data_IF_853927375980
#
_entry.id   IF_853927375980
#
_cell.length_a   1.000
_cell.length_b   1.000
_cell.length_c   1.000
_cell.angle_alpha   90.00
_cell.angle_beta   90.00
_cell.angle_gamma   90.00
#
_symmetry.space_group_name_H-M   'P 1'
#
loop_
_entity.id
_entity.type
_entity.pdbx_description
1 polymer ?
#
# COMPACT_ATOMS: atom_id res chain seq x y z
N UNK A 1 21.11 19.04 3.61
CA UNK A 1 19.82 18.32 2.92
C UNK A 1 19.92 17.89 1.54
N UNK A 2 19.66 16.42 1.47
CA UNK A 2 19.81 15.69 0.25
C UNK A 2 18.39 15.27 0.66
N UNK A 3 17.71 15.52 -0.76
CA UNK A 3 16.01 14.59 -0.74
C UNK A 3 16.43 13.66 -1.93
N UNK A 4 15.66 12.20 -1.23
CA UNK A 4 15.54 11.14 -2.16
C UNK A 4 17.00 10.83 -2.88
N UNK A 5 18.61 11.05 -2.51
CA UNK A 5 19.30 10.97 -2.77
C UNK A 5 19.50 9.35 -3.50
N UNK A 6 20.83 9.32 -4.68
CA UNK A 6 21.14 8.17 -5.08
C UNK A 6 21.91 7.75 -4.15
N UNK A 7 21.55 6.67 -3.30
CA UNK A 7 22.22 6.20 -2.21
C UNK A 7 23.60 5.77 -2.66
N UNK A 8 23.65 5.31 -3.68
CA UNK A 8 25.30 4.59 -4.46
C UNK A 8 26.16 5.58 -4.16
N UNK A 9 25.25 6.45 -4.82
CA UNK A 9 26.71 7.85 -5.11
C UNK A 9 27.54 8.81 -4.28
N UNK A 10 26.90 8.41 -2.63
CA UNK A 10 27.54 9.63 -1.92
C UNK A 10 28.22 8.75 -1.06
N UNK A 11 29.30 9.37 -1.62
CA UNK A 11 31.08 9.20 -0.55
C UNK A 11 30.51 9.39 1.01
N UNK A 12 29.76 8.68 2.17
CA UNK A 12 29.62 9.25 3.12
C UNK A 12 31.20 9.46 4.21
N UNK A 13 32.08 9.33 3.85
CA UNK A 13 33.51 9.44 4.71
C UNK A 13 33.38 11.15 4.32
N UNK A 14 32.83 11.64 3.44
CA UNK A 14 33.09 13.31 3.59
C UNK A 14 31.97 13.85 4.63
N UNK A 15 30.79 13.44 5.12
CA UNK A 15 30.11 13.78 6.34
C UNK A 15 30.66 13.30 7.73
N UNK A 16 30.61 14.25 8.65
CA UNK A 16 30.47 13.73 9.93
C UNK A 16 29.56 13.69 10.45
N UNK A 17 28.30 13.46 9.68
CA UNK A 17 27.08 13.23 10.46
C UNK A 17 25.94 12.87 9.42
N UNK A 18 25.35 11.81 9.36
CA UNK A 18 24.46 11.30 8.71
C UNK A 18 23.15 11.14 8.95
N UNK A 19 22.27 11.98 8.88
CA UNK A 19 20.55 12.26 9.35
C UNK A 19 19.98 11.59 8.70
N UNK A 20 19.33 10.43 9.01
CA UNK A 20 18.23 9.57 8.08
C UNK A 20 16.62 10.39 8.51
N UNK A 21 15.89 10.98 8.04
CA UNK A 21 14.93 11.34 7.89
C UNK A 21 13.59 10.67 8.04
N UNK A 22 13.67 9.37 6.73
CA UNK A 22 12.35 8.99 6.42
C UNK A 22 12.87 7.51 6.33
N UNK A 23 11.85 6.70 6.24
CA UNK A 23 11.89 5.65 5.90
C UNK A 23 12.51 4.88 4.54
N UNK A 24 13.69 4.27 4.40
CA UNK A 24 13.67 3.46 2.97
C UNK A 24 12.36 3.36 1.76
N UNK A 25 12.28 3.33 0.65
CA UNK A 25 11.11 3.08 -0.09
C UNK A 25 11.56 1.40 -0.17
N UNK A 26 12.71 0.75 -0.46
CA UNK A 26 12.50 -0.77 0.04
C UNK A 26 14.31 -1.02 1.25
N UNK A 27 13.97 -2.38 1.17
CA UNK A 27 15.26 -2.85 1.99
C UNK A 27 15.95 -3.24 1.54
N UNK A 28 16.45 -3.61 0.10
CA UNK A 28 17.70 -3.14 -0.80
C UNK A 28 18.32 -1.82 -0.28
N UNK A 29 17.43 -0.79 -0.36
CA UNK A 29 18.30 0.58 0.05
C UNK A 29 18.52 0.70 1.30
N UNK A 30 18.12 0.11 2.50
CA UNK A 30 18.49 0.39 3.86
C UNK A 30 19.57 -0.81 3.63
N UNK A 31 19.56 -2.21 2.97
CA UNK A 31 20.37 -2.96 3.60
C UNK A 31 22.15 -2.09 2.83
N UNK A 32 21.92 -1.75 1.36
CA UNK A 32 23.02 -1.21 1.00
C UNK A 32 23.44 0.31 1.48
N UNK A 33 22.74 0.98 2.38
CA UNK A 33 22.75 2.25 3.42
C UNK A 33 23.70 1.86 4.45
N UNK A 34 23.19 0.60 5.01
CA UNK A 34 23.68 0.38 6.09
C UNK A 34 25.45 -0.70 6.19
N UNK A 35 25.01 -0.26 5.00
CA UNK A 35 26.58 -1.65 4.45
C UNK A 35 27.72 -0.36 4.55
N UNK A 36 27.01 0.66 3.35
CA UNK A 36 28.41 2.10 3.08
C UNK A 36 28.66 2.98 4.14
N UNK A 37 27.41 3.49 5.19
CA UNK A 37 27.59 4.42 6.38
C UNK A 37 27.49 3.40 7.12
N UNK A 38 27.42 2.32 8.18
CA UNK A 38 26.77 1.72 9.07
C UNK A 38 26.05 2.43 9.47
N UNK A 39 25.03 1.87 10.29
CA UNK A 39 23.57 2.10 10.88
C UNK A 39 24.29 3.00 12.40
N UNK A 40 25.19 2.44 13.01
CA UNK A 40 25.99 3.12 14.09
C UNK A 40 26.33 4.66 13.84
N UNK A 41 26.74 4.83 12.89
CA UNK A 41 26.70 6.20 12.11
C UNK A 41 25.73 7.26 11.70
N UNK A 42 24.55 6.62 12.22
CA UNK A 42 23.38 7.55 11.52
C UNK A 42 22.33 7.95 12.68
N UNK A 43 21.80 9.61 12.87
CA UNK A 43 20.85 9.45 13.38
C UNK A 43 19.50 9.72 12.97
N UNK A 44 18.86 8.73 13.12
CA UNK A 44 17.69 8.28 12.45
C UNK A 44 16.47 9.48 13.21
N UNK A 45 15.88 9.81 12.61
CA UNK A 45 14.37 10.89 12.68
C UNK A 45 13.52 9.80 12.71
N UNK A 46 12.68 8.93 13.85
CA UNK A 46 11.96 7.86 13.44
C UNK A 46 11.24 8.35 15.13
N UNK A 47 10.18 8.65 14.90
CA UNK A 47 8.67 8.14 15.38
C UNK A 47 7.75 7.00 15.66
N UNK A 48 7.57 6.14 16.55
CA UNK A 48 6.64 5.37 16.30
C UNK A 48 5.22 5.77 15.35
N UNK A 49 5.05 6.78 15.42
CA UNK A 49 3.79 7.27 14.39
C UNK A 49 4.31 6.98 13.09
N UNK A 50 4.96 7.67 12.41
CA UNK A 50 5.80 7.44 11.45
C UNK A 50 5.23 6.15 10.32
N UNK A 51 5.23 5.02 10.81
CA UNK A 51 4.56 4.04 9.96
C UNK A 51 3.31 3.46 9.91
N UNK A 52 2.63 4.43 10.50
CA UNK A 52 1.40 4.73 10.60
C UNK A 52 0.88 4.45 9.05
N UNK A 53 1.07 5.96 8.53
CA UNK A 53 0.79 6.24 7.28
C UNK A 53 1.17 5.32 6.06
N UNK A 54 2.25 4.84 6.19
CA UNK A 54 2.77 3.46 5.46
C UNK A 54 1.91 2.00 5.40
N UNK A 55 1.83 1.67 6.87
CA UNK A 55 0.61 0.79 6.90
C UNK A 55 -0.61 1.11 6.23
N UNK A 56 -1.22 1.81 6.36
CA UNK A 56 -2.61 2.54 6.05
C UNK A 56 -2.85 2.83 4.81
N UNK A 57 -1.83 3.33 3.87
CA UNK A 57 -1.90 3.55 2.93
C UNK A 57 -1.81 2.43 1.78
N UNK A 58 -1.40 1.50 2.28
CA UNK A 58 -1.30 0.08 1.80
C UNK A 58 -2.30 -1.01 2.12
N UNK A 59 -3.04 -0.85 3.22
CA UNK A 59 -3.91 -1.45 3.37
C UNK A 59 -5.32 -0.67 3.19
N UNK A 60 -5.38 0.39 2.68
CA UNK A 60 -6.58 1.42 1.80
C UNK A 60 -6.38 0.58 0.13
N UNK A 61 -5.43 0.45 -0.30
CA UNK A 61 -5.75 -0.01 -1.59
C UNK A 61 -5.83 -2.12 -2.07
N UNK A 62 -5.68 -2.47 -0.51
CA UNK A 62 -5.97 -3.81 -0.38
C UNK A 62 -7.78 -4.06 -0.32
N UNK A 63 -8.26 -4.78 -1.07
CA UNK A 63 -9.75 -4.87 -0.99
C UNK A 63 -10.19 -5.76 0.60
N UNK A 64 -10.39 -5.64 0.86
CA UNK A 64 -11.20 -6.95 1.95
C UNK A 64 -12.46 -7.61 1.50
N UNK A 65 -12.82 -8.86 2.00
CA UNK A 65 -13.88 -9.74 1.01
C UNK A 65 -15.03 -8.84 1.00
N UNK A 66 -15.36 -7.96 2.14
CA UNK A 66 -16.35 -7.29 2.20
C UNK A 66 -16.82 -6.36 1.25
N UNK A 67 -15.36 -5.44 0.86
CA UNK A 67 -15.69 -4.76 -0.35
C UNK A 67 -15.67 -5.36 -1.73
N UNK A 68 -14.59 -6.39 -1.32
CA UNK A 68 -15.30 -7.20 -2.88
C UNK A 68 -16.70 -7.42 -3.10
N UNK A 69 -17.42 -7.90 -2.22
CA UNK A 69 -18.68 -8.42 -1.86
C UNK A 69 -19.59 -7.46 -2.46
N UNK A 70 -19.19 -6.15 -1.56
CA UNK A 70 -19.61 -5.27 -1.91
C UNK A 70 -20.05 -4.19 -3.51
N UNK A 71 -18.98 -4.44 -4.16
CA UNK A 71 -18.16 -3.82 -5.45
C UNK A 71 -19.20 -4.67 -6.41
N UNK A 72 -18.85 -6.03 -6.46
CA UNK A 72 -19.50 -7.32 -7.31
C UNK A 72 -20.91 -7.21 -7.39
N UNK A 73 -21.70 -7.11 -6.07
CA UNK A 73 -23.00 -6.87 -5.60
C UNK A 73 -23.74 -5.57 -6.56
N UNK A 74 -22.88 -4.27 -6.60
CA UNK A 74 -22.91 -3.45 -7.24
C UNK A 74 -23.18 -3.20 -8.72
N UNK A 75 -22.23 -4.31 -9.04
CA UNK A 75 -22.54 -4.61 -10.62
C UNK A 75 -23.32 -5.50 -11.43
N UNK A 76 -23.53 -6.45 -10.31
CA UNK A 76 -24.54 -7.52 -10.44
C UNK A 76 -25.89 -6.65 -10.52
N UNK A 77 -26.04 -5.57 -9.91
CA UNK A 77 -27.40 -5.40 -9.79
C UNK A 77 -27.68 -4.00 -10.82
N UNK A 78 -27.06 -4.10 -11.37
CA UNK A 78 -26.94 -3.38 -12.99
C UNK A 78 -27.25 -4.29 -13.72
N UNK A 79 -28.45 -3.64 -15.17
CA UNK A 79 -29.10 -4.83 -16.05
C UNK A 79 -27.38 -4.95 -16.46
N UNK A 80 -28.30 -6.32 -17.78
CA UNK A 80 -27.25 -6.71 -18.74
C UNK A 80 -26.78 -5.86 -19.96
N UNK A 81 -25.57 -5.78 -19.31
CA UNK A 81 -25.13 -4.87 -20.59
C UNK A 81 -23.49 -4.03 -20.22
N UNK A 82 -22.80 -3.60 -20.98
CA UNK A 82 -21.86 -2.55 -20.65
C UNK A 82 -21.90 -1.40 -19.78
N UNK A 83 -21.40 -1.47 -18.55
CA UNK A 83 -21.46 -0.51 -17.58
C UNK A 83 -20.25 0.85 -17.78
N UNK A 84 -20.60 1.59 -18.17
CA UNK A 84 -19.71 2.74 -18.23
C UNK A 84 -19.83 3.57 -16.89
N UNK A 85 -18.61 4.14 -16.58
CA UNK A 85 -18.59 4.87 -15.56
C UNK A 85 -17.41 5.26 -15.31
N UNK A 86 -17.26 7.21 -14.50
CA UNK A 86 -16.07 7.27 -13.66
C UNK A 86 -15.63 7.12 -12.25
N UNK A 87 -14.54 6.83 -11.74
CA UNK A 87 -14.38 6.75 -10.62
C UNK A 87 -15.26 7.52 -9.84
N UNK A 88 -15.83 8.88 -9.55
CA UNK A 88 -16.39 9.28 -8.62
C UNK A 88 -17.81 9.22 -9.20
N UNK A 89 -18.55 8.69 -9.91
CA UNK A 89 -19.45 8.51 -9.81
C UNK A 89 -20.09 7.01 -9.20
N UNK A 90 -19.14 6.26 -9.38
CA UNK A 90 -19.04 4.49 -8.70
C UNK A 90 -18.72 4.82 -7.19
N UNK A 91 -17.77 5.42 -6.84
CA UNK A 91 -17.51 6.23 -5.94
C UNK A 91 -18.77 6.62 -4.87
N UNK A 92 -19.49 7.54 -5.39
CA UNK A 92 -20.50 8.32 -4.41
C UNK A 92 -21.55 7.13 -4.79
N UNK A 93 -22.39 6.11 -5.90
CA UNK A 93 -22.76 4.97 -5.60
C UNK A 93 -22.78 4.48 -4.73
N UNK A 94 -21.58 3.65 -4.68
CA UNK A 94 -21.48 2.60 -3.55
C UNK A 94 -21.14 2.98 -2.19
N UNK A 95 -20.79 4.49 -1.91
CA UNK A 95 -21.06 5.15 -0.55
C UNK A 95 -22.01 4.90 -0.23
N UNK A 96 -23.21 5.71 -1.04
CA UNK A 96 -24.61 5.55 -0.56
C UNK A 96 -25.42 4.08 -0.60
N UNK A 97 -25.30 3.23 -1.42
CA UNK A 97 -26.10 1.50 -1.52
C UNK A 97 -24.77 1.05 -0.47
N UNK A 98 -23.62 1.15 -0.04
CA UNK A 98 -23.06 0.30 0.82
C UNK A 98 -22.29 0.98 1.89
N UNK A 99 -22.25 1.92 2.04
CA UNK A 99 -21.41 2.41 2.82
C UNK A 99 -20.37 2.56 3.20
N UNK A 100 -19.59 2.10 2.32
CA UNK A 100 -18.54 1.76 1.66
C UNK A 100 -17.33 2.41 1.34
N UNK A 101 -15.78 3.32 2.67
CA UNK A 101 -15.24 3.50 2.24
C UNK A 101 -14.65 3.29 1.21
N UNK A 102 -13.68 3.89 -0.05
CA UNK A 102 -12.63 3.39 -1.39
C UNK A 102 -12.20 4.65 -2.26
N UNK A 103 -11.44 4.07 -2.26
CA UNK A 103 -10.31 4.45 -3.61
C UNK A 103 -10.00 3.71 -4.90
N UNK A 104 -9.67 5.07 -5.92
CA UNK A 104 -9.69 4.75 -7.23
C UNK A 104 -8.75 3.50 -7.24
N UNK A 105 -7.32 3.66 -6.22
CA UNK A 105 -6.80 2.17 -6.35
C UNK A 105 -7.11 0.83 -5.91
N UNK A 106 -7.77 0.78 -4.98
CA UNK A 106 -8.82 -0.37 -4.44
C UNK A 106 -9.54 -1.12 -5.14
N UNK A 107 -10.16 0.03 -5.79
CA UNK A 107 -11.33 -0.22 -7.11
C UNK A 107 -10.64 -1.00 -8.06
N UNK A 108 -9.46 -0.25 -8.50
CA UNK A 108 -8.59 -0.84 -9.85
C UNK A 108 -8.01 -2.75 -9.81
N UNK A 109 -7.77 -2.62 -8.03
CA UNK A 109 -7.35 -3.69 -7.79
C UNK A 109 -8.23 -4.87 -7.59
N UNK A 110 -9.70 -4.26 -6.87
CA UNK A 110 -10.96 -5.47 -7.11
C UNK A 110 -11.02 -5.32 -8.61
N UNK A 111 -11.10 -4.36 -9.61
CA UNK A 111 -11.73 -5.28 -11.16
C UNK A 111 -10.68 -6.00 -11.28
N UNK A 112 -9.19 -5.97 -11.15
CA UNK A 112 -8.30 -7.21 -11.13
C UNK A 112 -8.46 -8.11 -11.00
N UNK A 113 -8.72 -8.41 -9.99
CA UNK A 113 -9.10 -9.70 -8.72
C UNK A 113 -10.42 -10.47 -9.82
N UNK A 114 -11.55 -9.77 -9.98
CA UNK A 114 -13.21 -9.93 -10.57
C UNK A 114 -12.35 -10.56 -12.06
N UNK A 115 -11.41 -9.83 -13.01
CA UNK A 115 -10.57 -10.30 -14.05
C UNK A 115 -10.33 -11.34 -14.08
N UNK A 116 -9.28 -11.75 -13.02
CA UNK A 116 -8.71 -12.64 -12.93
C UNK A 116 -9.96 -13.92 -13.22
N UNK A 117 -10.46 -13.58 -12.01
CA UNK A 117 -11.64 -14.55 -11.57
C UNK A 117 -12.71 -14.76 -12.69
N UNK A 118 -12.85 -14.43 -14.08
CA UNK A 118 -13.61 -14.55 -15.03
C UNK A 118 -15.04 -14.35 -14.49
N UNK A 119 -15.13 -13.33 -13.52
CA UNK A 119 -16.58 -12.64 -12.91
C UNK A 119 -16.70 -11.36 -13.75
N UNK A 120 -16.30 -10.99 -14.37
CA UNK A 120 -16.33 -9.55 -15.19
C UNK A 120 -15.14 -9.41 -16.29
N UNK A 121 -15.08 -8.65 -16.97
CA UNK A 121 -14.09 -8.27 -18.02
C UNK A 121 -14.04 -6.18 -18.10
N UNK A 122 -12.86 -5.75 -18.18
CA UNK A 122 -13.41 -4.38 -17.73
C UNK A 122 -11.74 -3.64 -18.93
N UNK A 123 -11.75 -2.17 -19.31
CA UNK A 123 -11.43 -1.63 -19.67
C UNK A 123 -11.83 -0.07 -19.20
N UNK A 124 -10.27 0.21 -19.10
CA UNK A 124 -9.64 1.33 -18.53
C UNK A 124 -9.38 2.83 -19.81
N UNK A 125 -10.11 3.94 -20.44
CA UNK A 125 -9.80 4.47 -21.41
C UNK A 125 -10.00 6.03 -20.80
N UNK A 126 -9.14 7.26 -20.54
CA UNK A 126 -9.42 8.38 -20.49
C UNK A 126 -10.48 8.55 -19.04
N UNK A 127 -9.81 7.92 -18.37
CA UNK A 127 -10.51 7.41 -16.70
C UNK A 127 -11.96 7.15 -17.10
N UNK A 128 -12.32 6.41 -18.22
CA UNK A 128 -13.53 5.68 -18.23
C UNK A 128 -13.49 4.24 -18.11
N UNK A 129 -13.90 3.59 -16.84
CA UNK A 129 -14.09 2.31 -16.68
C UNK A 129 -15.45 1.75 -17.62
N UNK A 130 -15.38 0.65 -18.46
CA UNK A 130 -15.91 -0.32 -19.00
C UNK A 130 -16.36 -1.52 -18.44
N UNK A 131 -17.03 -2.03 -17.97
CA UNK A 131 -17.19 -3.09 -17.41
C UNK A 131 -18.28 -4.25 -17.77
N UNK A 132 -17.77 -5.18 -18.21
CA UNK A 132 -19.15 -6.68 -18.41
C UNK A 132 -18.55 -7.38 -17.58
N UNK A 133 -20.65 -7.89 -16.83
CA UNK A 133 -20.46 -8.78 -15.97
C UNK A 133 -19.89 -10.54 -16.51
N UNK A 134 -19.57 -11.36 -16.27
CA UNK A 134 -18.98 -12.67 -16.63
C UNK A 134 -19.87 -13.48 -15.71
N UNK A 135 -20.69 -14.64 -16.84
CA UNK A 135 -21.42 -15.57 -15.53
C UNK A 135 -20.30 -16.83 -15.01
N UNK A 136 -19.51 -16.81 -14.37
CA UNK A 136 -19.17 -17.82 -13.96
C UNK A 136 -19.46 -19.39 -14.02
N UNK A 137 -18.52 -20.08 -14.98
CA UNK A 137 -18.92 -21.86 -14.82
C UNK A 137 -19.01 -22.13 -13.66
N UNK A 138 -17.89 -21.57 -12.61
CA UNK A 138 -18.13 -22.84 -11.28
C UNK A 138 -18.09 -21.44 -10.03
N UNK A 139 -18.07 -22.12 -8.90
CA UNK A 139 -17.49 -20.95 -7.83
C UNK A 139 -16.46 -20.55 -7.66
N UNK A 140 -15.95 -19.43 -7.60
CA UNK A 140 -14.28 -19.08 -7.38
C UNK A 140 -13.90 -18.88 -6.36
N UNK A 141 -12.94 -19.11 -5.78
CA UNK A 141 -11.98 -18.50 -4.76
C UNK A 141 -11.43 -17.34 -4.77
N UNK A 142 -11.70 -16.60 -4.44
CA UNK A 142 -11.21 -15.13 -4.76
C UNK A 142 -9.69 -15.30 -4.04
N UNK A 143 -9.36 -15.70 -2.88
CA UNK A 143 -7.89 -16.14 -2.29
C UNK A 143 -7.17 -16.95 -2.73
N UNK A 144 -7.44 -17.79 -3.85
CA UNK A 144 -6.38 -18.64 -4.38
C UNK A 144 -5.82 -17.92 -5.89
N UNK A 145 -6.50 -16.44 -6.54
CA UNK A 145 -6.34 -16.03 -7.35
C UNK A 145 -4.86 -15.27 -7.23
N UNK A 146 -3.77 -15.53 -8.32
CA UNK A 146 -2.64 -15.06 -8.12
C UNK A 146 -2.48 -13.73 -7.53
N UNK A 147 -3.55 -12.65 -8.05
CA UNK A 147 -3.24 -11.20 -7.92
C UNK A 147 -3.79 -11.20 -6.66
N UNK A 148 -4.78 -11.71 -6.38
CA UNK A 148 -4.93 -11.47 -4.45
C UNK A 148 -3.44 -11.84 -3.53
N UNK A 149 -3.41 -12.61 -4.00
CA UNK A 149 -1.56 -13.95 -3.48
C UNK A 149 -0.89 -12.71 -3.79
N UNK A 150 -0.69 -11.68 -5.20
CA UNK A 150 0.59 -10.64 -4.99
C UNK A 150 -0.08 -9.46 -3.58
N UNK A 151 -0.89 -8.79 -3.48
CA UNK A 151 -1.84 -7.72 -2.41
C UNK A 151 -0.86 -8.47 -1.89
N UNK A 152 -1.71 -9.51 -1.28
CA UNK A 152 -1.32 -10.15 0.23
C UNK A 152 0.27 -10.56 0.13
N UNK A 153 1.02 -10.76 -0.49
CA UNK A 153 2.56 -10.51 -0.64
C UNK A 153 3.26 -9.30 -0.55
N UNK A 154 2.54 -8.35 -1.19
CA UNK A 154 3.13 -7.11 -0.68
C UNK A 154 2.84 -6.49 1.03
N UNK A 155 1.82 -6.78 1.26
CA UNK A 155 1.30 -6.57 2.66
C UNK A 155 2.08 -7.26 3.77
N UNK A 156 2.52 -8.61 2.89
CA UNK A 156 3.66 -9.45 4.18
C UNK A 156 5.45 -8.80 4.14
N UNK A 157 5.71 -8.44 2.74
CA UNK A 157 6.73 -7.82 2.86
C UNK A 157 7.20 -6.31 3.25
N UNK A 158 5.87 -5.22 3.17
CA UNK A 158 5.79 -4.50 4.22
C UNK A 158 5.81 -4.27 5.68
N UNK A 159 5.36 -5.20 6.21
CA UNK A 159 5.41 -5.71 7.14
C UNK A 159 6.99 -6.35 7.88
N UNK A 160 7.21 -7.01 7.15
CA UNK A 160 8.76 -7.77 7.10
C UNK A 160 9.87 -6.21 7.12
N UNK A 161 9.10 -5.29 5.95
CA UNK A 161 10.29 -4.19 5.55
C UNK A 161 10.43 -3.54 7.40
N UNK A 162 9.16 -3.10 7.52
CA UNK A 162 8.81 -2.46 8.68
C UNK A 162 9.99 -3.13 9.87
N UNK A 163 9.65 -4.89 10.01
CA UNK A 163 10.44 -5.13 11.48
C UNK A 163 12.11 -4.67 11.24
N UNK A 164 12.57 -5.13 9.97
CA UNK A 164 14.40 -4.78 9.80
C UNK A 164 14.72 -3.40 9.48
N UNK A 165 13.23 -2.41 9.74
CA UNK A 165 13.96 -0.82 9.90
C UNK A 165 13.98 -0.37 11.09
N UNK A 166 12.94 -0.86 11.83
CA UNK A 166 12.83 -0.78 13.48
C UNK A 166 13.61 -1.41 14.35
N UNK A 167 14.17 -2.42 13.75
CA UNK A 167 15.66 -3.12 14.00
C UNK A 167 16.84 -1.99 13.69
N UNK A 168 16.91 -1.55 12.70
CA UNK A 168 17.64 -0.46 12.54
C UNK A 168 17.64 0.79 12.92
N UNK A 169 16.54 1.37 13.26
CA UNK A 169 16.09 2.87 13.58
C UNK A 169 16.39 2.61 15.17
N UNK A 170 16.60 2.07 15.66
CA UNK A 170 16.15 1.75 17.81
C UNK A 170 17.68 1.06 17.90
N UNK A 171 18.12 0.32 17.04
CA UNK A 171 19.88 0.35 17.90
C UNK A 171 20.81 1.03 17.04
N UNK A 172 20.45 1.97 16.18
CA UNK A 172 21.40 3.51 16.32
C UNK A 172 21.45 4.53 17.60
N UNK A 173 22.38 4.82 17.67
CA UNK A 173 22.05 5.91 19.01
C UNK A 173 20.83 6.90 19.26
N UNK A 174 20.01 6.20 20.03
CA UNK A 174 18.81 6.93 20.31
C UNK A 174 18.73 8.70 20.74
N UNK A 175 19.07 9.30 20.62
CA UNK A 175 19.21 10.96 20.94
C UNK A 175 17.60 11.32 20.65
N UNK A 176 16.44 10.58 21.13
CA UNK A 176 15.47 11.38 20.92
C UNK A 176 14.88 11.03 22.26
N UNK A 177 15.31 12.59 23.57
CA UNK A 177 14.56 12.16 24.04
C UNK A 177 13.38 12.75 24.46
N UNK A 178 12.48 11.36 24.23
CA UNK A 178 10.90 11.59 24.73
C UNK A 178 11.32 11.99 26.48
N UNK A 179 10.81 13.02 27.25
CA UNK A 179 10.59 12.96 28.27
C UNK A 179 9.12 12.94 28.40
N UNK A 180 9.02 11.55 29.21
CA UNK A 180 7.69 10.83 29.23
C UNK A 180 7.48 12.02 31.05
N UNK A 181 6.23 13.04 30.10
CA UNK A 181 5.63 13.84 31.18
C UNK A 181 4.71 13.36 32.13
N UNK A 182 5.79 12.17 33.19
CA UNK A 182 5.10 12.42 34.40
C UNK A 182 3.94 13.34 35.35
N UNK A 183 2.78 13.13 34.66
CA UNK A 183 1.87 14.36 35.13
C UNK A 183 1.66 13.60 36.79
N UNK A 184 1.91 15.03 37.49
CA UNK A 184 1.59 14.56 38.75
C UNK A 184 -0.41 15.33 39.00
#
# INVERSE_FOLDING_TARGET
VVINPDIDKIDYKRYNDVILYDMFYFVEQLKLFAHKNGIENTISLYNSGDEKCNTLVLESIIPTRNQLIAIYKYFKGMDSGEITFTFDELYTDIKQKYNLETNERMFSNSLAIFSEGNLLTYRLKNNIYNVCMTEPACKIDLNTLKFTRYLERKKQRNNEFKNVWLQSVTGGKFNGSEKQDKGD
#
